data_IF_615244459497
#
_entry.id   IF_615244459497
#
_cell.length_a   1.000
_cell.length_b   1.000
_cell.length_c   1.000
_cell.angle_alpha   90.00
_cell.angle_beta   90.00
_cell.angle_gamma   90.00
#
_symmetry.space_group_name_H-M   'P 1'
#
loop_
_entity.id
_entity.type
_entity.pdbx_description
1 polymer ?
#
# COMPACT_ATOMS: atom_id res chain seq x y z
N UNK A 1 0.98 -4.88 13.19
CA UNK A 1 -0.29 -4.58 13.48
C UNK A 1 -0.15 -4.52 11.69
N UNK A 2 -1.00 -4.51 11.40
CA UNK A 2 -1.43 -4.57 9.60
C UNK A 2 -2.80 -4.33 9.43
N UNK A 3 -2.80 -3.73 7.92
CA UNK A 3 -3.35 -2.61 7.67
C UNK A 3 -3.61 -2.92 6.02
N UNK A 4 -4.95 -2.99 5.61
CA UNK A 4 -5.09 -3.34 4.29
C UNK A 4 -5.89 -1.91 3.47
N UNK A 5 -5.38 -1.90 2.33
CA UNK A 5 -5.83 -0.96 1.60
C UNK A 5 -6.69 -1.46 0.37
N UNK A 6 -6.86 -0.91 -0.26
CA UNK A 6 -7.96 -1.57 -1.76
C UNK A 6 -7.44 -0.30 -2.77
N UNK A 7 -6.83 -1.21 -3.79
CA UNK A 7 -6.45 -0.03 -4.78
C UNK A 7 -7.10 -0.05 -6.26
N UNK A 8 -6.57 0.74 -7.18
CA UNK A 8 -6.67 0.53 -8.74
C UNK A 8 -5.27 -0.19 -9.45
N UNK A 9 -4.47 -0.58 -8.57
CA UNK A 9 -2.97 -1.11 -9.07
C UNK A 9 -3.81 -2.28 -10.34
N UNK A 10 -3.01 -2.25 -11.48
CA UNK A 10 -3.42 -3.39 -12.40
C UNK A 10 -1.78 -4.22 -12.94
N UNK A 11 -0.87 -3.81 -12.59
CA UNK A 11 0.32 -4.32 -13.20
C UNK A 11 1.40 -4.26 -12.66
N UNK A 12 1.93 -4.82 -12.47
CA UNK A 12 3.70 -5.58 -11.51
C UNK A 12 4.01 -4.20 -11.59
N UNK A 13 4.42 -3.75 -12.99
CA UNK A 13 5.28 -2.75 -13.15
C UNK A 13 4.87 -1.67 -11.97
N UNK A 14 3.71 -0.97 -12.09
CA UNK A 14 3.01 -0.21 -11.41
C UNK A 14 3.36 -0.15 -9.78
N UNK A 15 3.06 -1.63 -9.30
CA UNK A 15 3.18 -2.13 -8.33
C UNK A 15 4.57 -1.88 -7.70
N UNK A 16 5.18 -2.51 -8.23
CA UNK A 16 6.75 -2.57 -8.09
C UNK A 16 7.32 -1.24 -7.97
N UNK A 17 6.92 -0.11 -9.04
CA UNK A 17 7.34 1.63 -8.89
C UNK A 17 6.49 2.05 -7.04
N UNK A 18 5.75 1.53 -6.90
CA UNK A 18 5.20 1.81 -5.65
C UNK A 18 5.62 1.58 -4.95
N UNK A 19 5.77 0.51 -4.55
CA UNK A 19 6.30 -0.14 -3.13
C UNK A 19 8.25 0.08 -3.02
N UNK A 20 8.84 0.41 -3.97
CA UNK A 20 9.58 1.10 -3.90
C UNK A 20 9.88 2.48 -3.19
N UNK A 21 9.03 3.38 -3.56
CA UNK A 21 8.26 4.54 -3.31
C UNK A 21 7.85 3.91 -1.88
N UNK A 22 7.44 3.54 -1.44
CA UNK A 22 6.60 3.36 0.15
C UNK A 22 8.35 2.60 1.29
N UNK A 23 9.21 1.70 0.80
CA UNK A 23 9.68 1.27 1.11
C UNK A 23 10.94 2.29 1.48
N UNK A 24 11.33 3.27 0.50
CA UNK A 24 11.97 4.19 0.79
C UNK A 24 11.91 5.45 2.27
N UNK A 25 10.42 5.76 1.65
CA UNK A 25 9.88 6.50 2.46
C UNK A 25 9.40 5.76 4.30
N UNK A 26 8.79 4.83 3.94
CA UNK A 26 8.77 4.15 5.34
C UNK A 26 9.70 2.74 5.60
N UNK A 27 10.67 2.73 5.64
CA UNK A 27 11.63 1.57 5.90
C UNK A 27 10.99 0.40 6.95
N UNK A 28 10.66 1.03 7.89
CA UNK A 28 9.85 0.04 8.99
C UNK A 28 9.25 -0.87 8.83
N UNK A 29 8.13 -0.67 7.53
CA UNK A 29 7.22 -1.19 7.82
C UNK A 29 7.70 -2.40 6.22
N UNK A 30 6.70 -3.54 6.35
CA UNK A 30 6.75 -4.54 5.26
C UNK A 30 5.65 -3.97 4.34
N UNK A 31 5.41 -3.92 3.47
CA UNK A 31 4.83 -3.90 2.11
C UNK A 31 4.39 -5.24 1.18
N UNK A 32 3.46 -5.59 0.93
CA UNK A 32 2.99 -6.63 -0.30
C UNK A 32 1.75 -6.31 -0.91
N UNK A 33 1.31 -6.66 -2.43
CA UNK A 33 0.40 -6.29 -3.31
C UNK A 33 -0.03 -7.76 -3.15
N UNK A 34 -1.12 -7.84 -3.57
CA UNK A 34 -2.10 -9.05 -3.80
C UNK A 34 -2.80 -7.91 -4.97
N UNK A 35 -2.15 -8.88 -5.84
CA UNK A 35 -3.23 -7.82 -7.76
C UNK A 35 -3.77 -9.45 -8.47
N UNK A 36 -3.85 -10.30 -7.61
CA UNK A 36 -4.61 -11.43 -7.81
C UNK A 36 -6.20 -11.24 -7.03
N UNK A 37 -6.34 -10.35 -6.20
CA UNK A 37 -7.58 -10.25 -5.18
C UNK A 37 -8.16 -8.93 -6.67
N UNK A 38 -9.68 -9.29 -6.64
CA UNK A 38 -10.00 -7.96 -7.46
C UNK A 38 -9.84 -6.81 -7.01
N UNK A 39 -9.82 -6.50 -5.35
CA UNK A 39 -9.58 -5.36 -5.06
C UNK A 39 -8.22 -4.66 -5.03
N UNK A 40 -7.15 -5.27 -5.81
CA UNK A 40 -5.85 -4.83 -6.02
C UNK A 40 -5.70 -4.76 -4.45
N UNK A 41 -5.20 -5.61 -3.40
CA UNK A 41 -4.51 -5.35 -2.20
C UNK A 41 -3.56 -4.98 -2.00
N UNK A 42 -3.14 -4.07 -1.29
CA UNK A 42 -2.28 -3.51 -0.68
C UNK A 42 -2.16 -3.87 0.72
N UNK A 43 -1.21 -4.79 1.20
CA UNK A 43 -1.14 -5.28 2.59
C UNK A 43 0.34 -4.66 3.30
N UNK A 44 0.17 -3.69 4.79
CA UNK A 44 1.16 -3.01 5.09
C UNK A 44 1.28 -3.39 6.58
N UNK A 45 2.39 -4.28 7.24
CA UNK A 45 2.84 -4.81 8.32
C UNK A 45 3.78 -3.54 8.75
N UNK A 46 3.56 -3.25 10.09
CA UNK A 46 4.29 -2.86 11.31
C UNK A 46 4.62 -3.59 12.56
N UNK A 47 5.59 -3.32 12.45
CA UNK A 47 5.95 -4.20 14.34
C UNK A 47 5.65 -3.18 15.57
N UNK A 48 5.39 -2.00 14.73
CA UNK A 48 4.76 -1.32 16.28
C UNK A 48 3.44 -1.25 16.05
N UNK A 49 2.55 -0.35 17.53
CA UNK A 49 1.51 -0.76 17.45
C UNK A 49 0.15 0.13 16.15
N UNK A 50 1.26 1.09 15.64
CA UNK A 50 0.76 2.20 14.40
C UNK A 50 0.90 2.10 13.47
N UNK A 51 0.29 1.88 12.56
CA UNK A 51 0.46 2.44 10.73
C UNK A 51 0.05 3.46 10.49
N UNK A 52 0.88 4.44 9.67
CA UNK A 52 0.74 5.68 9.02
C UNK A 52 -0.06 5.81 8.14
N UNK A 53 -1.49 5.48 8.41
CA UNK A 53 -2.46 5.73 7.19
C UNK A 53 -2.21 6.68 6.07
N UNK A 54 -2.18 7.77 6.88
CA UNK A 54 -2.04 8.91 6.19
C UNK A 54 -1.06 9.10 5.30
N UNK A 55 0.04 8.81 5.84
CA UNK A 55 1.43 8.87 5.03
C UNK A 55 1.18 7.94 3.69
N UNK A 56 0.82 6.47 3.72
CA UNK A 56 1.11 5.74 3.05
C UNK A 56 -0.07 6.10 1.97
N UNK A 57 -1.45 6.71 2.50
CA UNK A 57 -2.31 7.13 1.47
C UNK A 57 -1.91 8.26 0.20
N UNK A 58 -0.58 9.38 1.30
CA UNK A 58 -0.41 10.14 0.07
C UNK A 58 0.52 9.71 -0.66
N UNK A 59 1.66 8.57 -0.76
CA UNK A 59 2.45 8.39 -1.35
C UNK A 59 1.90 7.54 -2.10
N UNK A 60 0.72 6.35 -2.21
CA UNK A 60 0.22 6.08 -3.18
C UNK A 60 -0.78 7.34 -3.89
N UNK A 61 -1.24 7.76 -3.55
CA UNK A 61 -1.95 8.98 -3.92
C UNK A 61 -1.15 9.90 -5.39
N UNK A 62 0.33 9.93 -4.55
CA UNK A 62 1.03 11.17 -5.53
C UNK A 62 1.38 10.11 -6.61
N UNK A 63 1.71 8.69 -6.99
CA UNK A 63 1.51 7.70 -8.16
C UNK A 63 0.23 7.82 -8.87
N UNK A 64 -0.98 8.69 -9.03
CA UNK A 64 -2.31 8.63 -9.81
C UNK A 64 -2.80 7.24 -9.48
N UNK A 65 -2.50 6.53 -8.18
CA UNK A 65 -3.26 5.54 -8.17
C UNK A 65 -4.70 6.22 -6.77
N UNK A 66 -5.75 5.39 -7.32
CA UNK A 66 -6.79 5.46 -6.19
C UNK A 66 -6.77 4.44 -4.75
N UNK A 67 -6.58 4.58 -3.95
CA UNK A 67 -6.37 3.91 -2.31
C UNK A 67 -7.48 4.46 -1.29
N UNK A 68 -7.93 3.21 -0.74
CA UNK A 68 -8.71 3.83 0.54
C UNK A 68 -8.70 2.59 1.70
N UNK A 69 -8.90 2.63 2.99
CA UNK A 69 -8.74 1.73 3.69
C UNK A 69 -9.65 0.35 3.39
N UNK A 70 -9.29 -0.48 3.11
CA UNK A 70 -10.14 -1.88 3.29
C UNK A 70 -11.09 -2.36 3.97
N UNK A 71 -12.57 -2.14 3.57
CA UNK A 71 -13.51 -1.95 4.52
C UNK A 71 -14.72 -3.53 4.55
N UNK A 72 -15.16 -4.33 5.24
CA UNK A 72 -15.75 -5.19 5.30
C UNK A 72 -17.49 -4.49 4.94
#
# INVERSE_FOLDING_TARGET
>A
MVEIFKTDVHTKRVAERVLRTLRTHLPLYHFNFDLEDCDRILRVQSDSLIVETGQIIQIVTDHCIEIGLYTD
#
